data_IF_670212937659
#
_entry.id   IF_670212937659
#
_cell.length_a   1.000
_cell.length_b   1.000
_cell.length_c   1.000
_cell.angle_alpha   90.00
_cell.angle_beta   90.00
_cell.angle_gamma   90.00
#
_symmetry.space_group_name_H-M   'P 1'
#
loop_
_entity.id
_entity.type
_entity.pdbx_description
1 polymer ?
#
# COMPACT_ATOMS: atom_id res chain seq x y z
N UNK A 1 39.64 80.39 -21.35
CA UNK A 1 39.03 81.01 -21.82
C UNK A 1 37.61 79.97 -22.15
N UNK A 2 36.50 79.98 -20.86
CA UNK A 2 35.38 78.66 -21.10
C UNK A 2 35.45 78.38 -20.15
N UNK A 3 34.40 79.38 -18.91
CA UNK A 3 34.39 78.75 -18.02
C UNK A 3 32.74 77.76 -18.13
N UNK A 4 32.78 76.47 -17.60
CA UNK A 4 31.05 75.82 -17.66
C UNK A 4 30.76 75.72 -16.13
N UNK A 5 30.04 76.32 -15.78
CA UNK A 5 29.48 76.10 -14.65
C UNK A 5 28.35 74.50 -14.84
N UNK A 6 28.52 73.32 -13.59
CA UNK A 6 27.86 72.40 -13.63
C UNK A 6 27.10 72.51 -12.12
N UNK A 7 26.08 72.12 -12.41
CA UNK A 7 24.80 71.94 -11.69
C UNK A 7 25.21 70.99 -10.76
N UNK A 8 25.19 70.65 -9.88
CA UNK A 8 24.87 69.81 -8.81
C UNK A 8 23.25 69.45 -8.30
N UNK A 9 23.08 67.90 -8.74
CA UNK A 9 21.82 67.10 -8.27
C UNK A 9 22.11 66.38 -7.75
N UNK A 10 22.21 66.04 -5.96
CA UNK A 10 22.60 65.04 -5.50
C UNK A 10 21.12 63.88 -5.47
N UNK A 11 21.12 63.30 -5.93
CA UNK A 11 19.64 62.09 -5.87
C UNK A 11 20.37 61.23 -4.88
N UNK A 12 19.44 61.47 -4.00
CA UNK A 12 19.20 60.58 -2.99
C UNK A 12 18.56 59.77 -3.24
N UNK A 13 19.20 58.68 -3.20
CA UNK A 13 18.85 56.81 -3.91
C UNK A 13 18.38 56.09 -2.05
N UNK A 14 17.22 56.50 -2.01
CA UNK A 14 17.03 55.85 -0.89
C UNK A 14 16.94 54.07 -1.18
N UNK A 15 17.31 53.43 -0.80
CA UNK A 15 17.41 51.68 -1.15
C UNK A 15 16.54 50.85 -0.79
N UNK A 16 15.39 50.46 -1.17
CA UNK A 16 14.47 49.79 -0.60
C UNK A 16 14.57 48.41 -0.21
N UNK A 17 14.61 48.43 0.67
CA UNK A 17 15.35 46.87 1.20
C UNK A 17 14.19 45.95 0.89
N UNK A 18 14.11 45.39 -0.02
CA UNK A 18 13.48 44.35 -0.33
C UNK A 18 13.32 42.92 0.64
N UNK A 19 12.05 43.32 1.59
CA UNK A 19 12.24 42.10 2.54
C UNK A 19 11.71 40.91 1.67
N UNK A 20 12.09 39.76 1.92
CA UNK A 20 11.87 38.38 1.22
C UNK A 20 10.43 38.10 2.19
N UNK A 21 9.46 37.33 1.42
CA UNK A 21 8.36 37.24 2.03
C UNK A 21 8.46 35.98 3.02
N UNK A 22 7.88 36.18 4.48
CA UNK A 22 8.29 35.08 5.16
C UNK A 22 6.97 34.12 5.06
N UNK A 23 8.28 32.89 4.52
CA UNK A 23 7.44 31.51 4.24
C UNK A 23 6.17 32.10 5.23
N UNK A 24 4.52 31.21 4.41
CA UNK A 24 3.46 31.00 4.80
C UNK A 24 3.61 29.84 5.87
N UNK A 25 3.03 30.10 7.32
CA UNK A 25 3.06 29.46 8.49
C UNK A 25 1.98 27.75 7.89
N UNK A 26 2.99 27.31 7.48
CA UNK A 26 2.55 25.53 7.37
C UNK A 26 1.34 24.70 8.32
N UNK A 27 0.43 24.67 7.66
CA UNK A 27 -0.84 24.32 8.74
C UNK A 27 -0.39 23.45 9.58
N UNK A 28 -0.70 23.36 10.94
CA UNK A 28 -0.54 22.65 12.09
C UNK A 28 -1.09 21.06 11.55
N UNK A 29 -2.01 21.17 10.83
CA UNK A 29 -2.53 19.87 10.74
C UNK A 29 -1.62 18.89 9.29
N UNK A 30 -1.35 19.77 8.02
CA UNK A 30 -0.03 19.20 7.26
C UNK A 30 0.76 18.50 8.33
N UNK A 31 1.91 19.24 9.36
CA UNK A 31 3.01 18.64 9.97
C UNK A 31 2.84 17.79 10.60
N UNK A 32 1.59 17.18 11.55
CA UNK A 32 0.76 16.30 12.09
C UNK A 32 0.93 14.87 11.49
N UNK A 33 0.43 15.27 10.26
CA UNK A 33 -0.04 14.05 8.76
C UNK A 33 1.44 13.82 8.76
N UNK A 34 2.57 14.28 8.90
CA UNK A 34 3.77 14.39 7.97
C UNK A 34 4.74 13.18 8.84
N UNK A 35 4.39 13.94 10.13
CA UNK A 35 5.53 12.95 11.12
C UNK A 35 4.47 11.88 11.32
N UNK A 36 3.44 11.98 11.64
CA UNK A 36 2.68 10.81 11.65
C UNK A 36 2.95 9.34 10.76
N UNK A 37 3.34 9.93 9.60
CA UNK A 37 3.81 8.85 8.48
C UNK A 37 5.27 8.85 8.42
N UNK A 38 6.06 9.43 8.70
CA UNK A 38 7.51 9.33 9.50
C UNK A 38 7.70 8.17 10.17
N UNK A 39 6.91 8.61 10.97
CA UNK A 39 7.03 7.45 12.58
C UNK A 39 6.66 6.22 12.05
N UNK A 40 5.52 6.41 11.05
CA UNK A 40 4.71 4.71 10.73
C UNK A 40 6.39 4.33 9.57
N UNK A 41 6.70 4.70 8.72
CA UNK A 41 7.61 4.23 7.90
C UNK A 41 8.81 4.02 8.60
N UNK A 42 9.06 4.46 9.35
CA UNK A 42 10.67 4.22 10.37
C UNK A 42 10.30 3.04 11.11
N UNK A 43 9.31 2.84 11.93
CA UNK A 43 8.64 1.50 12.52
C UNK A 43 8.23 0.55 11.57
N UNK A 44 7.44 0.44 10.62
CA UNK A 44 7.58 -0.24 9.62
C UNK A 44 8.90 -0.94 9.18
N UNK A 45 10.28 -0.01 9.12
CA UNK A 45 11.31 -0.67 8.65
C UNK A 45 11.94 -1.39 9.66
N UNK A 46 11.89 -0.76 10.97
CA UNK A 46 12.67 -1.46 11.81
C UNK A 46 11.68 -2.96 12.18
N UNK A 47 10.69 -2.89 12.18
CA UNK A 47 9.65 -3.89 12.24
C UNK A 47 10.00 -5.23 11.57
N UNK A 48 10.13 -4.52 10.20
CA UNK A 48 10.54 -5.70 9.04
C UNK A 48 11.96 -6.25 9.33
N UNK A 49 12.59 -5.71 10.02
CA UNK A 49 14.03 -6.00 10.12
C UNK A 49 14.08 -6.64 11.37
N UNK A 50 13.65 -6.52 12.53
CA UNK A 50 13.56 -7.38 13.61
C UNK A 50 12.57 -7.74 14.23
N UNK A 51 11.14 -7.62 13.84
CA UNK A 51 10.12 -8.36 14.47
C UNK A 51 9.82 -7.35 15.74
N UNK A 52 8.46 -7.51 15.69
CA UNK A 52 7.94 -6.79 16.46
C UNK A 52 8.54 -6.99 18.25
N UNK A 53 8.56 -8.13 18.65
CA UNK A 53 9.13 -8.38 19.68
C UNK A 53 10.81 -7.64 20.49
N UNK A 54 11.32 -7.64 19.42
CA UNK A 54 12.58 -7.13 19.35
C UNK A 54 13.10 -5.34 19.01
N UNK A 55 11.55 -4.94 18.72
CA UNK A 55 11.70 -3.43 18.35
C UNK A 55 11.13 -2.59 19.31
N UNK A 56 11.68 -2.01 19.68
CA UNK A 56 11.62 -1.04 21.25
C UNK A 56 10.80 0.30 20.54
N UNK A 57 10.21 0.19 21.80
CA UNK A 57 9.39 1.98 21.23
C UNK A 57 10.62 3.34 21.82
N UNK A 58 12.11 3.19 22.36
CA UNK A 58 13.16 3.56 22.67
C UNK A 58 13.91 3.66 20.93
N UNK A 59 13.77 2.46 20.42
CA UNK A 59 15.01 2.26 18.89
C UNK A 59 13.87 3.18 17.57
N UNK A 60 12.85 2.99 17.38
CA UNK A 60 11.68 3.56 16.91
C UNK A 60 11.73 5.31 17.43
N UNK A 61 11.69 6.08 18.53
CA UNK A 61 11.90 7.52 18.94
C UNK A 61 13.24 7.44 18.32
N UNK A 62 14.49 6.79 18.47
CA UNK A 62 16.01 7.60 18.75
C UNK A 62 15.71 7.55 16.60
N UNK A 63 15.19 6.52 15.76
CA UNK A 63 15.45 6.44 14.64
C UNK A 63 14.38 7.54 13.82
N UNK A 64 13.45 7.35 14.13
CA UNK A 64 12.52 8.66 13.55
C UNK A 64 12.97 10.11 14.26
N UNK A 65 13.65 10.40 15.06
CA UNK A 65 14.37 11.62 15.50
C UNK A 65 12.94 12.57 16.50
N UNK A 66 11.93 11.90 16.94
CA UNK A 66 10.72 12.00 17.81
C UNK A 66 10.89 11.52 18.99
N UNK A 67 9.63 11.74 19.82
CA UNK A 67 9.93 11.18 21.20
C UNK A 67 8.65 10.46 21.60
N UNK A 68 8.82 9.81 22.83
CA UNK A 68 7.64 8.46 22.88
C UNK A 68 6.56 9.28 23.42
N UNK A 69 6.02 10.82 23.22
CA UNK A 69 4.84 11.25 23.38
C UNK A 69 4.02 11.96 22.16
N UNK A 70 4.82 11.83 21.28
CA UNK A 70 4.39 11.79 19.32
C UNK A 70 4.34 10.54 18.96
N UNK A 71 4.68 9.53 19.44
CA UNK A 71 3.85 8.14 19.37
C UNK A 71 2.91 7.83 19.87
N UNK A 72 2.66 8.27 21.09
CA UNK A 72 1.12 7.88 22.01
C UNK A 72 0.50 8.88 21.48
N UNK A 73 0.68 9.99 21.22
CA UNK A 73 -0.02 10.58 20.37
C UNK A 73 -0.73 10.22 19.43
N UNK A 74 -0.32 10.07 18.44
CA UNK A 74 -0.49 9.31 17.15
C UNK A 74 -1.11 8.09 16.55
N UNK A 75 -0.40 7.11 17.45
CA UNK A 75 -1.04 5.67 17.69
C UNK A 75 -1.44 5.18 18.80
N UNK A 76 -1.48 5.58 20.23
CA UNK A 76 -1.78 5.35 21.39
C UNK A 76 -0.52 4.67 22.30
N UNK A 77 0.49 3.62 21.70
CA UNK A 77 1.10 2.94 22.10
C UNK A 77 2.08 2.25 21.04
N UNK A 78 2.86 1.17 21.38
CA UNK A 78 3.70 0.60 20.56
C UNK A 78 2.76 -0.59 19.99
N UNK A 79 1.94 -0.97 20.47
CA UNK A 79 0.96 -1.76 19.69
C UNK A 79 -0.06 -1.58 18.80
N UNK A 80 -0.89 -0.18 18.96
CA UNK A 80 -1.57 0.30 18.26
C UNK A 80 -0.24 1.18 16.81
N UNK A 81 0.98 1.13 17.17
CA UNK A 81 1.84 1.37 15.73
C UNK A 81 2.12 0.00 15.40
N UNK A 82 2.05 -0.78 15.85
CA UNK A 82 2.50 -2.15 14.92
C UNK A 82 0.95 -2.22 14.30
N UNK A 83 -0.27 -2.31 14.78
CA UNK A 83 -1.32 -2.38 14.09
C UNK A 83 -1.71 -1.44 13.05
N UNK A 84 -1.17 0.00 13.14
CA UNK A 84 -1.00 0.59 11.98
C UNK A 84 -0.25 0.64 10.85
N UNK A 85 1.28 -0.20 11.41
CA UNK A 85 1.91 -0.81 10.60
C UNK A 85 1.51 -1.77 9.66
N UNK A 86 0.68 -2.69 10.35
CA UNK A 86 0.51 -4.58 9.66
C UNK A 86 -0.80 -3.65 8.64
N UNK A 87 -1.70 -2.37 8.94
CA UNK A 87 -2.67 -2.12 7.70
C UNK A 87 -1.62 -1.73 6.89
N UNK A 88 -0.79 -0.69 6.68
CA UNK A 88 -0.09 0.26 5.83
C UNK A 88 0.45 -0.68 5.35
N UNK A 89 1.03 -1.78 5.51
CA UNK A 89 1.64 -2.95 5.06
C UNK A 89 0.84 -3.43 4.02
N UNK A 90 -0.14 -3.89 4.12
CA UNK A 90 -1.08 -4.75 3.65
C UNK A 90 -1.72 -3.55 2.28
N UNK A 91 -1.95 -2.37 3.08
CA UNK A 91 -1.82 -1.26 1.87
C UNK A 91 -1.08 -1.31 0.90
N UNK A 92 0.35 -1.15 0.58
CA UNK A 92 1.20 -1.16 0.26
C UNK A 92 1.23 -2.44 -0.81
N UNK A 93 0.35 -3.87 -0.78
CA UNK A 93 0.30 -4.45 -1.57
C UNK A 93 -0.74 -4.29 -2.91
N UNK A 94 -1.72 -3.88 -1.84
CA UNK A 94 -3.20 -3.22 -2.51
C UNK A 94 -3.94 -2.69 -2.02
N UNK A 95 -4.05 -1.42 -2.25
CA UNK A 95 -4.48 -0.39 -1.92
C UNK A 95 -6.24 -0.57 -1.94
N UNK A 96 -7.08 -0.39 -0.92
CA UNK A 96 -8.72 -0.60 -0.96
C UNK A 96 -9.01 0.38 -2.36
N UNK A 97 -8.50 2.06 -1.96
CA UNK A 97 -9.02 2.78 -3.28
C UNK A 97 -8.48 1.96 -4.82
N UNK A 98 -7.64 1.26 -4.76
CA UNK A 98 -7.19 0.59 -6.03
C UNK A 98 -8.26 -0.35 -6.09
N UNK A 99 -8.83 -1.00 -5.39
CA UNK A 99 -10.02 -2.06 -5.85
C UNK A 99 -10.88 -1.57 -5.72
N UNK A 100 -11.69 -0.86 -5.51
CA UNK A 100 -12.55 0.31 -5.57
C UNK A 100 -12.81 0.89 -6.85
N UNK A 101 -11.62 1.33 -6.89
CA UNK A 101 -11.83 1.87 -8.42
C UNK A 101 -11.53 1.11 -9.80
N UNK A 102 -11.62 -0.31 -9.80
CA UNK A 102 -11.49 -1.45 -10.11
C UNK A 102 -12.85 -1.93 -10.54
N UNK A 103 -13.54 -1.80 -9.13
CA UNK A 103 -14.50 -2.41 -9.25
C UNK A 103 -16.05 -1.62 -9.62
N UNK A 104 -15.87 -0.37 -9.62
CA UNK A 104 -16.45 0.79 -9.95
C UNK A 104 -16.48 1.01 -11.55
N UNK A 105 -15.55 0.80 -11.90
CA UNK A 105 -14.80 0.81 -13.70
C UNK A 105 -16.26 0.41 -14.41
N UNK A 106 -16.53 0.90 -15.55
CA UNK A 106 -17.62 0.43 -16.37
C UNK A 106 -17.40 -0.51 -17.28
N UNK A 107 -16.25 -1.48 -16.71
CA UNK A 107 -15.68 -3.07 -17.65
C UNK A 107 -16.59 -3.94 -17.41
N UNK A 108 -16.46 -5.27 -18.17
CA UNK A 108 -17.12 -6.35 -17.97
C UNK A 108 -16.13 -6.84 -16.35
N UNK A 109 -17.31 -7.80 -15.86
CA UNK A 109 -16.63 -8.43 -14.70
C UNK A 109 -15.41 -9.23 -14.82
N UNK A 110 -14.99 -9.64 -15.66
CA UNK A 110 -14.04 -10.65 -16.51
C UNK A 110 -12.87 -9.25 -16.53
N UNK A 111 -12.82 -8.26 -16.72
CA UNK A 111 -12.14 -7.09 -17.27
C UNK A 111 -11.67 -7.11 -15.96
N UNK A 112 -12.69 -6.85 -14.88
CA UNK A 112 -12.23 -6.36 -13.52
C UNK A 112 -10.99 -7.10 -12.52
N UNK A 113 -11.83 -8.84 -12.80
CA UNK A 113 -10.83 -9.62 -12.12
C UNK A 113 -8.95 -9.46 -12.64
N UNK A 114 -9.38 -9.75 -13.68
CA UNK A 114 -7.98 -9.72 -15.29
C UNK A 114 -6.97 -8.52 -14.19
N UNK A 115 -7.79 -7.42 -14.04
CA UNK A 115 -7.12 -6.08 -13.60
C UNK A 115 -6.59 -6.49 -12.39
N UNK A 116 -7.88 -6.84 -11.31
CA UNK A 116 -7.16 -7.21 -9.83
C UNK A 116 -6.05 -8.47 -9.88
N UNK A 117 -6.12 -9.07 -10.27
CA UNK A 117 -4.87 -10.10 -10.60
C UNK A 117 -3.39 -9.43 -11.25
N UNK A 118 -3.79 -8.75 -12.42
CA UNK A 118 -2.36 -8.14 -12.53
C UNK A 118 -1.97 -6.96 -11.94
N UNK A 119 -2.52 -6.05 -11.34
CA UNK A 119 -2.58 -5.70 -10.32
C UNK A 119 -1.46 -6.19 -8.85
N UNK A 120 -1.92 -7.34 -8.69
CA UNK A 120 -1.09 -8.21 -7.19
C UNK A 120 -0.06 -8.54 -7.75
N UNK A 121 0.00 -9.14 -8.89
CA UNK A 121 1.27 -9.48 -9.47
C UNK A 121 1.96 -8.39 -10.16
N UNK A 122 1.99 -7.24 -10.63
CA UNK A 122 2.99 -6.34 -10.51
C UNK A 122 3.33 -5.49 -9.22
N UNK A 123 2.48 -5.95 -8.68
CA UNK A 123 2.63 -5.30 -6.51
C UNK A 123 3.96 -5.92 -6.25
N UNK A 124 3.44 -7.76 -6.18
CA UNK A 124 4.44 -8.59 -6.14
C UNK A 124 5.57 -8.90 -6.87
N UNK A 125 5.79 -8.30 -7.78
CA UNK A 125 6.91 -8.95 -9.01
C UNK A 125 7.75 -7.28 -8.73
N UNK A 126 8.08 -6.54 -7.87
CA UNK A 126 8.79 -5.10 -8.13
C UNK A 126 9.73 -5.76 -7.41
N UNK A 127 11.17 -4.96 -7.83
CA UNK A 127 12.48 -5.24 -7.35
C UNK A 127 12.82 -4.74 -5.99
N UNK A 128 12.45 -3.56 -5.73
CA UNK A 128 12.50 -3.65 -3.97
C UNK A 128 11.07 -4.02 -3.17
N UNK A 129 11.27 -4.82 -2.77
CA UNK A 129 10.06 -5.28 -1.62
C UNK A 129 9.96 -4.37 -0.82
N UNK A 130 8.55 -3.37 -0.83
CA UNK A 130 8.30 -2.71 0.63
C UNK A 130 8.80 -3.50 1.73
N UNK A 131 9.19 -2.59 2.63
CA UNK A 131 9.55 -2.81 3.74
C UNK A 131 7.89 -3.92 4.35
N UNK A 132 6.71 -3.11 4.11
CA UNK A 132 5.50 -3.77 4.34
C UNK A 132 5.25 -5.58 3.85
N UNK A 133 5.84 -5.87 2.77
CA UNK A 133 6.02 -7.42 2.67
C UNK A 133 6.81 -8.06 3.62
N UNK A 134 7.36 -7.65 4.51
CA UNK A 134 8.55 -8.08 4.93
C UNK A 134 8.02 -8.43 6.03
N UNK A 135 7.01 -7.19 6.83
CA UNK A 135 6.47 -7.58 8.00
C UNK A 135 5.01 -8.52 7.78
N UNK A 136 4.58 -8.05 6.91
CA UNK A 136 2.88 -9.27 6.31
C UNK A 136 3.90 -10.66 6.40
N UNK A 137 4.81 -11.05 5.65
CA UNK A 137 5.47 -12.48 5.57
C UNK A 137 5.38 -13.18 6.99
N UNK A 138 6.83 -12.06 8.08
CA UNK A 138 6.87 -12.47 9.52
C UNK A 138 4.98 -12.61 9.92
N UNK A 139 4.15 -11.71 10.10
CA UNK A 139 3.17 -11.98 10.26
C UNK A 139 2.38 -12.97 9.75
N UNK A 140 2.18 -13.92 8.87
CA UNK A 140 1.87 -14.59 8.44
C UNK A 140 2.19 -16.05 8.96
N UNK A 141 3.84 -15.95 8.95
CA UNK A 141 4.39 -17.40 8.94
C UNK A 141 4.66 -17.42 10.62
N UNK A 142 4.15 -16.23 11.22
CA UNK A 142 3.92 -16.52 12.97
C UNK A 142 3.63 -15.12 13.82
N UNK A 143 2.26 -15.63 13.55
CA UNK A 143 0.49 -14.49 13.65
C UNK A 143 0.84 -14.06 15.32
N UNK A 144 0.83 -12.82 15.36
CA UNK A 144 0.74 -11.76 16.55
C UNK A 144 -0.93 -11.64 17.07
N UNK A 145 -0.87 -11.32 18.30
CA UNK A 145 -2.09 -10.57 18.67
C UNK A 145 -2.82 -9.58 17.97
N UNK A 146 -1.76 -9.07 17.25
CA UNK A 146 -2.48 -8.11 16.25
C UNK A 146 -3.05 -8.30 14.60
N UNK A 147 -2.67 -9.66 14.43
CA UNK A 147 -3.64 -10.77 13.39
C UNK A 147 -4.79 -10.04 13.46
N UNK A 148 -5.56 -9.93 14.33
CA UNK A 148 -7.05 -9.22 14.07
C UNK A 148 -7.25 -7.71 13.53
N UNK A 149 -6.47 -6.61 13.94
CA UNK A 149 -6.49 -5.51 13.66
C UNK A 149 -6.22 -5.52 12.25
N UNK A 150 -5.18 -6.27 11.70
CA UNK A 150 -4.90 -6.33 10.55
C UNK A 150 -5.66 -6.71 9.63
N UNK A 151 -6.97 -7.64 10.30
CA UNK A 151 -8.09 -8.73 9.36
C UNK A 151 -9.38 -8.10 9.57
N UNK A 152 -9.28 -7.08 10.52
CA UNK A 152 -10.63 -6.22 10.42
C UNK A 152 -10.38 -4.97 9.74
N UNK A 153 -9.28 -4.19 9.95
CA UNK A 153 -8.80 -2.71 9.34
C UNK A 153 -8.61 -2.77 7.59
N UNK A 154 -7.82 -3.82 7.21
CA UNK A 154 -7.22 -3.88 5.76
C UNK A 154 -7.48 -5.00 5.06
N UNK A 155 -7.53 -6.50 5.81
CA UNK A 155 -8.15 -7.59 5.11
C UNK A 155 -9.48 -7.68 4.52
N UNK A 156 -10.98 -7.63 5.57
CA UNK A 156 -12.24 -7.85 5.32
C UNK A 156 -12.44 -6.59 4.35
N UNK A 157 -12.08 -4.87 4.34
CA UNK A 157 -12.95 -3.97 3.67
C UNK A 157 -12.56 -4.46 1.93
N UNK A 158 -11.41 -5.30 1.75
CA UNK A 158 -11.16 -5.48 0.55
C UNK A 158 -11.74 -6.74 0.24
N UNK A 159 -11.81 -7.69 1.00
CA UNK A 159 -12.25 -8.98 0.40
C UNK A 159 -13.66 -8.39 -0.04
N UNK A 160 -14.34 -7.25 0.87
CA UNK A 160 -15.80 -8.07 0.06
C UNK A 160 -15.92 -6.99 -1.16
N UNK A 161 -15.08 -5.99 -1.34
CA UNK A 161 -15.31 -5.71 -2.91
C UNK A 161 -14.43 -6.77 -3.69
N UNK A 162 -13.62 -7.78 -3.23
CA UNK A 162 -13.12 -8.94 -4.27
C UNK A 162 -14.35 -9.78 -4.56
N UNK A 163 -14.97 -9.95 -3.22
CA UNK A 163 -16.14 -10.93 -3.42
C UNK A 163 -17.31 -10.05 -4.18
N UNK A 164 -17.55 -8.95 -3.87
CA UNK A 164 -18.54 -8.57 -5.17
C UNK A 164 -18.18 -8.32 -6.49
N UNK A 165 -16.83 -8.58 -7.18
CA UNK A 165 -16.28 -8.60 -8.36
C UNK A 165 -16.60 -10.08 -9.27
N UNK A 166 -16.45 -11.14 -8.19
CA UNK A 166 -16.44 -12.17 -7.94
C UNK A 166 -17.84 -13.10 -8.21
N UNK A 167 -18.61 -12.49 -7.11
CA UNK A 167 -19.86 -12.67 -7.64
C UNK A 167 -21.09 -11.87 -8.67
N UNK A 168 -20.24 -10.72 -9.40
CA UNK A 168 -20.64 -10.51 -10.60
C UNK A 168 -20.56 -11.33 -12.04
N UNK A 169 -19.20 -11.57 -11.80
CA UNK A 169 -19.08 -12.75 -12.72
C UNK A 169 -19.33 -14.23 -12.84
N UNK A 170 -19.56 -14.53 -10.99
CA UNK A 170 -20.18 -15.65 -11.61
C UNK A 170 -22.19 -15.63 -12.01
N UNK A 171 -22.25 -14.29 -11.92
CA UNK A 171 -23.60 -14.40 -11.90
C UNK A 171 -24.76 -14.54 -10.31
N UNK A 172 -24.00 -14.85 -9.74
CA UNK A 172 -24.73 -15.11 -8.41
C UNK A 172 -24.86 -14.46 -7.39
N UNK A 173 -25.32 -14.48 -6.28
CA UNK A 173 -25.67 -13.56 -5.37
C UNK A 173 -23.92 -13.35 -4.23
N UNK A 174 -23.96 -12.64 -3.63
CA UNK A 174 -22.55 -12.54 -2.86
C UNK A 174 -22.29 -13.17 -1.77
N UNK A 175 -23.41 -14.10 -0.93
CA UNK A 175 -23.45 -14.62 0.12
C UNK A 175 -23.68 -16.12 -0.63
N UNK A 176 -23.75 -16.23 -1.82
CA UNK A 176 -23.30 -17.32 -2.49
C UNK A 176 -22.22 -18.54 -1.63
N UNK A 177 -22.02 -20.11 -1.86
CA UNK A 177 -21.18 -20.62 -1.14
C UNK A 177 -20.23 -20.52 -2.34
N UNK A 178 -20.43 -20.92 -3.82
CA UNK A 178 -19.62 -20.82 -4.42
C UNK A 178 -18.72 -19.62 -4.52
N UNK A 179 -19.00 -18.26 -4.38
CA UNK A 179 -18.15 -17.13 -3.88
C UNK A 179 -17.32 -17.49 -3.05
N UNK A 180 -17.65 -17.86 -1.61
CA UNK A 180 -16.43 -18.09 -0.85
C UNK A 180 -15.05 -19.03 -1.34
N UNK A 181 -15.73 -20.12 -2.22
CA UNK A 181 -14.58 -21.14 -2.48
C UNK A 181 -14.09 -20.22 -3.87
N UNK A 182 -14.56 -19.29 -5.11
CA UNK A 182 -13.93 -18.49 -5.81
C UNK A 182 -12.83 -17.57 -5.33
N UNK A 183 -13.28 -17.08 -4.19
CA UNK A 183 -12.00 -15.97 -3.44
C UNK A 183 -11.15 -16.91 -3.19
N UNK A 184 -10.76 -18.25 -2.80
CA UNK A 184 -9.43 -18.48 -2.49
C UNK A 184 -8.97 -19.56 -3.92
N UNK A 185 -9.82 -19.39 -4.96
CA UNK A 185 -9.15 -19.52 -5.95
C UNK A 185 -8.39 -18.72 -6.90
N UNK A 186 -8.96 -17.65 -6.69
CA UNK A 186 -7.91 -16.61 -7.50
C UNK A 186 -7.17 -15.73 -6.45
N UNK A 187 -7.63 -15.40 -4.99
CA UNK A 187 -6.95 -14.95 -4.18
C UNK A 187 -5.29 -15.89 -3.72
N UNK A 188 -5.70 -16.87 -3.28
CA UNK A 188 -4.33 -17.71 -2.76
C UNK A 188 -3.26 -18.05 -3.77
N UNK A 189 -3.33 -18.22 -5.36
CA UNK A 189 -2.53 -17.97 -5.72
C UNK A 189 -1.46 -16.76 -5.86
N UNK A 190 -2.27 -15.63 -5.87
CA UNK A 190 -1.65 -14.06 -5.58
C UNK A 190 -1.00 -13.95 -4.24
N UNK A 191 -1.41 -14.44 -3.64
CA UNK A 191 -0.89 -14.29 -1.87
C UNK A 191 0.12 -15.55 -2.30
N UNK A 192 0.50 -16.49 -2.89
CA UNK A 192 1.71 -17.13 -2.87
C UNK A 192 2.71 -16.26 -3.32
N UNK A 193 2.37 -16.10 -4.64
CA UNK A 193 3.53 -14.97 -5.26
C UNK A 193 3.99 -14.02 -4.23
N UNK A 194 3.12 -13.37 -3.34
CA UNK A 194 3.68 -12.22 -2.26
C UNK A 194 4.42 -12.68 -1.30
N UNK A 195 3.96 -14.34 -0.86
CA UNK A 195 4.92 -14.86 0.91
C UNK A 195 5.73 -15.80 0.35
N UNK A 196 5.89 -16.08 -0.93
CA UNK A 196 7.26 -16.94 -1.19
C UNK A 196 8.62 -16.32 -0.94
N UNK A 197 9.75 -17.14 -1.13
CA UNK A 197 10.52 -16.45 -1.09
C UNK A 197 11.64 -16.57 -2.41
N UNK A 198 11.57 -15.18 -2.91
CA UNK A 198 11.75 -14.93 -3.66
C UNK A 198 13.36 -15.26 -4.54
N UNK A 199 14.60 -16.11 -3.43
CA UNK A 199 15.82 -16.40 -4.25
C UNK A 199 14.76 -18.36 -4.37
N UNK A 200 13.89 -18.90 -4.01
CA UNK A 200 13.48 -20.37 -3.95
C UNK A 200 12.82 -20.01 -5.53
N UNK A 201 12.01 -19.03 -5.60
CA UNK A 201 11.04 -18.42 -7.10
C UNK A 201 11.98 -18.74 -7.94
N UNK A 202 13.08 -17.68 -7.49
CA UNK A 202 14.34 -17.70 -9.20
C UNK A 202 15.23 -19.01 -9.48
N UNK A 203 15.02 -19.72 -8.27
CA UNK A 203 16.13 -20.93 -8.38
C UNK A 203 15.19 -21.96 -9.12
N UNK A 204 14.15 -22.61 -8.56
CA UNK A 204 13.19 -23.36 -8.87
C UNK A 204 11.85 -23.32 -10.01
N UNK A 205 11.42 -22.00 -10.10
CA UNK A 205 10.53 -22.08 -10.91
C UNK A 205 10.79 -20.55 -11.48
N UNK A 206 11.96 -20.41 -12.56
CA UNK A 206 12.38 -18.84 -13.13
C UNK A 206 11.41 -18.30 -13.91
N UNK A 207 10.44 -18.62 -14.63
CA UNK A 207 9.81 -18.60 -15.82
C UNK A 207 8.62 -17.46 -14.98
N UNK A 208 8.50 -17.68 -13.41
CA UNK A 208 7.65 -17.07 -12.68
C UNK A 208 8.02 -15.57 -12.40
N UNK A 209 9.92 -15.40 -12.96
CA UNK A 209 9.93 -14.33 -11.76
C UNK A 209 10.48 -13.33 -13.29
N UNK A 210 10.63 -13.45 -14.60
CA UNK A 210 10.99 -13.46 -16.17
C UNK A 210 10.00 -12.63 -16.64
N UNK A 211 8.86 -12.41 -16.34
CA UNK A 211 7.77 -11.60 -17.62
C UNK A 211 6.72 -11.50 -16.27
N UNK A 212 6.25 -10.61 -15.56
CA UNK A 212 5.27 -10.29 -14.92
C UNK A 212 4.33 -10.21 -15.74
N UNK A 213 3.91 -9.59 -16.83
CA UNK A 213 2.91 -8.98 -17.31
C UNK A 213 2.66 -10.70 -18.27
N UNK A 214 3.30 -11.30 -18.39
CA UNK A 214 2.83 -12.63 -19.03
C UNK A 214 2.19 -13.40 -17.99
N UNK A 215 3.10 -13.74 -16.83
CA UNK A 215 2.58 -14.01 -15.29
C UNK A 215 0.90 -13.60 -14.87
N UNK A 216 0.71 -12.69 -15.46
CA UNK A 216 -0.10 -11.48 -14.98
C UNK A 216 -1.96 -12.58 -15.90
N UNK A 217 -1.44 -12.26 -17.13
CA UNK A 217 -2.22 -12.93 -18.13
C UNK A 217 -2.30 -14.41 -17.88
N UNK A 218 -1.62 -15.13 -17.67
CA UNK A 218 -1.56 -16.31 -17.47
C UNK A 218 -2.43 -16.90 -16.20
N UNK A 219 -2.37 -16.02 -15.24
CA UNK A 219 -3.11 -16.15 -13.49
C UNK A 219 -4.43 -15.97 -14.23
N UNK A 220 -4.93 -15.09 -15.09
CA UNK A 220 -6.13 -13.91 -15.37
C UNK A 220 -6.50 -15.45 -15.86
N UNK A 221 -5.69 -15.68 -17.08
CA UNK A 221 -6.63 -16.99 -18.26
C UNK A 221 -7.01 -18.13 -17.15
N UNK A 222 -5.74 -18.63 -16.42
CA UNK A 222 -6.57 -19.79 -15.44
C UNK A 222 -7.51 -19.92 -14.45
N UNK A 223 -7.83 -18.43 -13.92
CA UNK A 223 -8.82 -18.08 -13.09
C UNK A 223 -10.15 -18.31 -13.66
N UNK A 224 -9.91 -17.26 -14.99
CA UNK A 224 -11.59 -16.83 -15.50
C UNK A 224 -11.73 -18.39 -15.92
N UNK A 225 -11.30 -18.87 -16.84
CA UNK A 225 -11.47 -20.81 -17.07
C UNK A 225 -11.97 -20.92 -16.30
N UNK A 226 -11.49 -21.60 -15.08
CA UNK A 226 -11.95 -22.07 -13.39
C UNK A 226 -13.30 -22.02 -13.24
N UNK A 227 -13.26 -20.24 -13.00
CA UNK A 227 -14.45 -19.48 -12.78
C UNK A 227 -15.78 -20.11 -13.66
N UNK A 228 -15.30 -20.11 -14.91
CA UNK A 228 -16.37 -19.87 -15.79
C UNK A 228 -16.95 -21.43 -16.21
N UNK A 229 -15.93 -22.56 -15.34
CA UNK A 229 -16.63 -24.10 -15.51
C UNK A 229 -17.27 -23.82 -14.76
N UNK A 230 -16.98 -23.53 -13.13
CA UNK A 230 -17.87 -23.25 -12.19
C UNK A 230 -19.20 -22.92 -11.85
N UNK A 231 -19.00 -21.77 -12.62
CA UNK A 231 -20.49 -21.30 -13.24
C UNK A 231 -21.25 -22.03 -14.09
N UNK A 232 -21.13 -22.74 -14.83
CA UNK A 232 -21.56 -23.69 -16.02
C UNK A 232 -22.55 -25.14 -14.57
N UNK A 233 -21.23 -25.57 -13.95
CA UNK A 233 -21.64 -26.49 -13.37
C UNK A 233 -23.03 -26.08 -11.93
N UNK A 234 -22.69 -24.78 -11.84
CA UNK A 234 -24.34 -24.46 -10.47
C UNK A 234 -25.05 -23.61 -11.33
N UNK A 235 -25.19 -23.10 -12.59
CA UNK A 235 -26.43 -22.90 -14.13
C UNK A 235 -27.48 -23.88 -13.75
N UNK A 236 -28.95 -23.45 -12.64
CA UNK A 236 -30.21 -23.72 -12.71
C UNK A 236 -30.57 -24.26 -14.25
N UNK A 237 -30.46 -25.90 -14.51
CA UNK A 237 -31.28 -26.02 -15.68
C UNK A 237 -32.74 -25.64 -16.06
#
# INVERSE_FOLDING_TARGET
>A
MFTFYVCGYACSMTARVIRKPKPAPRSVRSDGAETRLHILQVAGQLFAEKGFERTTSREICSAAGTNLAAVNYHFGSRDGLYEAVLVEAHGQIVGLDDLESIARSGVTAEAKLRELIALIVRRSSAVDLPWGLRVLVREFMSPSTHVNALLRQAVLPKLRVAVGMIAEFLGVPQEHPLVQRAIAFVVLPCIMLVVAPRPVLRQALPALMADPASLAEDMGNYALAGLSSLASLHSPH
#
